data_IF_464861786501
#
_entry.id   IF_464861786501
#
_cell.length_a   1.000
_cell.length_b   1.000
_cell.length_c   1.000
_cell.angle_alpha   90.00
_cell.angle_beta   90.00
_cell.angle_gamma   90.00
#
_symmetry.space_group_name_H-M   'P 1'
#
loop_
_entity.id
_entity.type
_entity.pdbx_description
1 polymer ?
#
# COMPACT_ATOMS: atom_id res chain seq x y z
N UNK A 1 -36.47 -49.79 -13.33
CA UNK A 1 -35.81 -50.39 -14.33
C UNK A 1 -34.83 -49.57 -15.25
N UNK A 2 -33.60 -50.10 -14.86
CA UNK A 2 -32.81 -50.73 -16.29
C UNK A 2 -33.10 -49.62 -17.63
N UNK A 3 -32.17 -49.58 -17.65
CA UNK A 3 -31.32 -49.77 -18.59
C UNK A 3 -29.60 -48.26 -18.99
N UNK A 4 -28.58 -48.08 -18.59
CA UNK A 4 -27.70 -48.50 -19.83
C UNK A 4 -26.87 -47.04 -20.22
N UNK A 5 -25.81 -47.33 -20.04
CA UNK A 5 -24.43 -46.32 -20.37
C UNK A 5 -24.12 -47.59 -22.00
N UNK A 6 -23.22 -46.52 -23.08
CA UNK A 6 -22.08 -47.00 -22.94
C UNK A 6 -21.48 -45.38 -23.56
N UNK A 7 -20.46 -45.16 -23.20
CA UNK A 7 -19.14 -44.00 -24.25
C UNK A 7 -19.32 -45.09 -25.34
N UNK A 8 -18.06 -44.26 -26.15
CA UNK A 8 -16.99 -44.75 -27.44
C UNK A 8 -16.66 -43.86 -28.55
N UNK A 9 -16.15 -43.30 -28.98
CA UNK A 9 -14.59 -43.06 -29.19
C UNK A 9 -14.39 -43.26 -31.18
N UNK A 10 -13.44 -43.09 -31.17
CA UNK A 10 -12.95 -42.19 -32.67
C UNK A 10 -13.43 -41.64 -33.61
N UNK A 11 -13.08 -40.56 -34.46
CA UNK A 11 -11.44 -40.74 -35.27
C UNK A 11 -11.84 -40.59 -36.72
N UNK A 12 -11.76 -39.85 -38.19
CA UNK A 12 -10.86 -39.89 -39.31
C UNK A 12 -10.58 -38.61 -39.56
N UNK A 13 -9.36 -38.19 -39.64
CA UNK A 13 -8.57 -38.42 -40.04
C UNK A 13 -8.23 -38.53 -41.72
N UNK A 14 -7.22 -37.16 -42.00
CA UNK A 14 -7.11 -37.51 -43.58
C UNK A 14 -6.07 -35.91 -43.73
N UNK A 15 -5.05 -35.49 -43.95
CA UNK A 15 -3.73 -35.97 -44.36
C UNK A 15 -3.51 -35.04 -46.06
N UNK A 16 -2.71 -33.78 -45.21
CA UNK A 16 -1.68 -33.35 -46.53
C UNK A 16 0.01 -33.62 -45.67
N UNK A 17 0.89 -34.46 -46.62
CA UNK A 17 2.50 -34.75 -46.43
C UNK A 17 3.18 -33.80 -46.81
N UNK A 18 4.56 -33.37 -46.42
CA UNK A 18 5.21 -33.05 -47.07
C UNK A 18 6.88 -32.69 -46.46
N UNK A 19 7.63 -33.66 -46.41
CA UNK A 19 8.42 -34.06 -45.60
C UNK A 19 9.93 -33.44 -45.28
N UNK A 20 10.71 -33.63 -44.45
CA UNK A 20 12.19 -34.01 -44.37
C UNK A 20 12.72 -33.08 -43.49
N UNK A 21 13.39 -33.88 -41.90
CA UNK A 21 13.93 -35.49 -41.96
C UNK A 21 14.70 -35.87 -40.62
N UNK A 22 14.12 -36.96 -40.32
CA UNK A 22 14.54 -37.65 -39.18
C UNK A 22 16.29 -37.90 -39.15
N UNK A 23 16.75 -37.51 -37.76
CA UNK A 23 17.78 -38.40 -36.77
C UNK A 23 18.26 -37.48 -35.38
N UNK A 24 18.00 -38.62 -34.48
CA UNK A 24 18.68 -39.00 -33.30
C UNK A 24 17.00 -39.59 -32.44
N UNK A 25 17.74 -41.16 -31.74
CA UNK A 25 17.00 -41.68 -30.99
C UNK A 25 16.32 -41.06 -29.74
N UNK A 26 15.50 -41.54 -28.96
CA UNK A 26 14.96 -41.30 -27.41
C UNK A 26 16.20 -42.36 -26.91
N UNK A 27 16.42 -41.42 -26.07
CA UNK A 27 17.57 -41.95 -24.81
C UNK A 27 16.31 -42.29 -23.36
N UNK A 28 16.56 -42.98 -22.79
CA UNK A 28 15.32 -43.13 -22.11
C UNK A 28 16.51 -42.73 -20.43
N UNK A 29 15.46 -41.48 -19.67
CA UNK A 29 15.79 -41.26 -18.65
C UNK A 29 15.69 -42.31 -17.63
N UNK A 30 16.73 -42.52 -17.04
CA UNK A 30 17.28 -43.23 -15.90
C UNK A 30 17.88 -42.43 -14.80
N UNK A 31 17.44 -42.41 -13.73
CA UNK A 31 18.03 -41.87 -12.31
C UNK A 31 18.51 -40.47 -12.43
N UNK A 32 17.89 -39.81 -11.46
CA UNK A 32 18.78 -38.37 -10.80
C UNK A 32 18.89 -36.94 -11.55
N UNK A 33 18.16 -36.18 -11.06
CA UNK A 33 18.37 -34.96 -10.68
C UNK A 33 18.40 -33.70 -12.30
N UNK A 34 16.96 -33.70 -12.76
CA UNK A 34 17.27 -32.44 -13.66
C UNK A 34 17.06 -31.05 -12.44
N UNK A 35 18.08 -30.74 -12.28
CA UNK A 35 18.71 -29.29 -11.86
C UNK A 35 18.68 -28.25 -12.78
N UNK A 36 17.44 -27.33 -13.38
CA UNK A 36 16.99 -26.40 -13.70
C UNK A 36 17.40 -25.48 -12.31
N UNK A 37 17.81 -24.65 -12.77
CA UNK A 37 18.16 -23.41 -12.13
C UNK A 37 16.91 -22.38 -12.88
N UNK A 38 15.37 -22.18 -11.80
CA UNK A 38 14.79 -21.92 -12.17
C UNK A 38 14.61 -20.61 -12.74
N UNK A 39 14.39 -20.17 -13.87
CA UNK A 39 13.79 -18.93 -14.28
C UNK A 39 13.14 -18.20 -13.20
N UNK A 40 14.02 -16.29 -13.36
CA UNK A 40 13.38 -15.47 -12.17
C UNK A 40 11.60 -15.37 -12.83
N UNK A 41 11.03 -15.43 -12.33
CA UNK A 41 9.66 -15.38 -12.64
C UNK A 41 9.34 -14.20 -13.21
N UNK A 42 9.12 -14.13 -15.06
CA UNK A 42 8.71 -12.89 -15.60
C UNK A 42 7.50 -12.14 -14.90
N UNK A 43 8.19 -11.18 -14.48
CA UNK A 43 7.38 -10.28 -13.61
C UNK A 43 6.34 -9.52 -14.10
N UNK A 44 5.23 -9.28 -13.89
CA UNK A 44 4.03 -9.03 -14.63
C UNK A 44 3.64 -7.64 -14.24
N UNK A 45 2.25 -6.57 -14.65
CA UNK A 45 2.06 -5.46 -14.30
C UNK A 45 2.31 -5.44 -12.91
N UNK A 46 3.10 -4.68 -12.57
CA UNK A 46 3.49 -3.85 -11.20
C UNK A 46 3.70 -2.74 -11.01
N UNK A 47 3.23 -2.69 -9.99
CA UNK A 47 2.99 -0.68 -9.61
C UNK A 47 1.95 -0.55 -8.34
N UNK A 48 0.56 -1.13 -9.02
CA UNK A 48 -0.89 -1.29 -7.67
C UNK A 48 0.06 -1.99 -6.43
N UNK A 49 -0.58 -0.90 -5.60
CA UNK A 49 -0.14 -0.98 -3.77
C UNK A 49 1.08 -0.78 -3.71
N UNK A 50 2.14 0.46 -4.14
CA UNK A 50 3.01 0.22 -4.20
C UNK A 50 3.81 0.91 -2.92
N UNK A 51 4.63 0.13 -1.86
CA UNK A 51 5.33 1.00 -0.76
C UNK A 51 6.29 0.43 -0.51
N UNK A 52 7.24 1.14 0.49
CA UNK A 52 8.79 1.39 0.48
C UNK A 52 8.70 1.75 2.05
N UNK A 53 10.08 1.30 2.18
CA UNK A 53 10.97 1.52 2.91
C UNK A 53 12.22 1.38 2.93
N UNK A 54 13.10 1.94 3.75
CA UNK A 54 14.47 2.34 3.76
C UNK A 54 14.85 1.83 5.04
N UNK A 55 15.86 0.92 4.93
CA UNK A 55 16.71 0.61 5.78
C UNK A 55 17.82 0.99 6.63
N UNK A 56 18.49 1.00 8.33
CA UNK A 56 19.10 1.97 8.75
C UNK A 56 20.66 2.34 7.95
N UNK A 57 20.78 1.36 6.60
CA UNK A 57 21.85 1.38 5.53
C UNK A 57 21.68 1.63 4.70
N UNK A 58 20.39 2.53 4.54
CA UNK A 58 20.24 2.60 3.22
C UNK A 58 19.61 2.00 2.32
N UNK A 59 19.60 1.10 2.40
CA UNK A 59 18.97 -0.20 1.63
C UNK A 59 17.14 0.29 1.33
N UNK A 60 17.13 0.25 0.10
CA UNK A 60 15.73 0.71 -0.55
C UNK A 60 15.31 -0.84 -0.60
N UNK A 61 13.97 -0.94 0.04
CA UNK A 61 13.02 -1.68 0.12
C UNK A 61 11.74 -1.35 -0.47
N UNK A 62 11.08 -1.84 -2.06
CA UNK A 62 9.93 -1.42 -2.47
C UNK A 62 9.40 -2.74 -3.09
N UNK A 63 7.58 -2.68 -2.71
CA UNK A 63 7.10 -4.03 -2.52
C UNK A 63 5.91 -3.33 -3.59
N UNK A 64 5.26 -4.34 -4.05
CA UNK A 64 3.74 -4.18 -5.10
C UNK A 64 3.34 -5.46 -5.93
N UNK A 65 1.91 -5.22 -5.74
CA UNK A 65 1.20 -6.17 -6.24
C UNK A 65 1.22 -6.12 -7.88
N UNK A 66 1.61 -7.78 -7.93
CA UNK A 66 1.74 -8.27 -9.44
C UNK A 66 0.30 -8.50 -10.03
N UNK A 67 -0.42 -7.40 -10.78
CA UNK A 67 -1.64 -7.74 -11.48
C UNK A 67 -1.85 -8.80 -11.91
N UNK A 68 -0.73 -9.13 -13.21
CA UNK A 68 -0.91 -10.52 -13.58
C UNK A 68 -0.58 -11.69 -13.28
N UNK A 69 -0.06 -12.20 -11.91
CA UNK A 69 0.31 -13.21 -11.72
C UNK A 69 -0.53 -13.46 -10.33
N UNK A 70 -1.07 -12.21 -9.43
CA UNK A 70 -1.46 -12.11 -8.38
C UNK A 70 -0.74 -12.20 -6.89
N UNK A 71 0.41 -11.80 -7.26
CA UNK A 71 1.29 -11.87 -5.84
C UNK A 71 2.09 -10.84 -5.57
N UNK A 72 2.40 -10.95 -4.61
CA UNK A 72 3.05 -9.39 -3.71
C UNK A 72 4.68 -9.90 -4.34
N UNK A 73 5.24 -8.80 -4.41
CA UNK A 73 6.74 -9.15 -5.00
C UNK A 73 7.60 -8.04 -4.19
N UNK A 74 8.50 -7.98 -3.81
CA UNK A 74 9.07 -7.22 -3.29
C UNK A 74 10.89 -6.79 -4.45
N UNK A 75 11.16 -5.78 -4.39
CA UNK A 75 12.29 -5.84 -5.02
C UNK A 75 13.09 -4.90 -3.89
N UNK A 76 14.65 -5.30 -3.07
CA UNK A 76 15.65 -4.88 -2.26
C UNK A 76 16.68 -4.30 -2.73
N UNK A 77 17.11 -3.45 -2.78
CA UNK A 77 18.39 -2.95 -2.77
C UNK A 77 19.60 -3.89 -2.20
N UNK A 78 20.65 -4.27 -3.16
CA UNK A 78 21.53 -5.35 -2.75
C UNK A 78 22.96 -4.70 -2.26
N UNK A 79 23.58 -4.79 -1.19
CA UNK A 79 25.08 -4.16 -0.94
C UNK A 79 25.70 -4.43 -1.64
N UNK A 80 25.65 -5.29 -2.36
CA UNK A 80 27.15 -5.45 -4.01
C UNK A 80 26.24 -4.46 -4.97
N UNK A 81 25.38 -3.50 -4.81
CA UNK A 81 24.67 -3.08 -6.11
C UNK A 81 24.05 -3.47 -6.78
N UNK A 82 22.70 -3.08 -7.43
CA UNK A 82 21.60 -3.44 -8.20
C UNK A 82 20.49 -3.52 -6.92
N UNK A 83 19.55 -4.43 -7.04
CA UNK A 83 18.44 -5.13 -6.44
C UNK A 83 18.29 -6.42 -6.94
N UNK A 84 18.00 -7.03 -5.62
CA UNK A 84 17.54 -8.76 -5.74
C UNK A 84 15.79 -8.40 -5.69
N UNK A 85 15.02 -9.34 -6.78
CA UNK A 85 14.02 -9.43 -6.67
C UNK A 85 13.07 -10.47 -5.68
N UNK A 86 11.99 -10.85 -4.80
CA UNK A 86 11.78 -11.68 -3.73
C UNK A 86 10.36 -11.94 -4.06
N UNK A 87 9.69 -12.86 -4.29
CA UNK A 87 8.77 -13.20 -4.05
C UNK A 87 8.16 -13.43 -2.46
N UNK A 88 7.18 -12.51 -1.94
CA UNK A 88 6.95 -12.54 -0.69
C UNK A 88 5.82 -13.32 -0.53
N UNK A 89 4.57 -12.88 -1.61
CA UNK A 89 3.30 -14.00 -1.58
C UNK A 89 2.59 -14.34 -2.90
N UNK A 90 1.89 -15.17 -2.55
CA UNK A 90 1.04 -15.09 -3.48
C UNK A 90 1.06 -16.71 -4.65
N UNK A 91 2.84 -17.05 -4.84
CA UNK A 91 2.83 -18.62 -4.92
C UNK A 91 3.11 -19.39 -4.03
N UNK A 92 2.31 -20.86 -4.28
CA UNK A 92 2.36 -22.21 -3.72
C UNK A 92 2.20 -23.34 -4.18
N UNK A 93 3.59 -23.80 -4.48
CA UNK A 93 4.17 -25.11 -5.02
C UNK A 93 3.21 -26.31 -4.25
N UNK A 94 2.58 -26.92 -4.81
CA UNK A 94 1.95 -28.09 -4.31
C UNK A 94 2.51 -29.69 -5.21
N UNK A 95 2.20 -30.55 -4.29
CA UNK A 95 2.85 -31.88 -5.21
C UNK A 95 1.66 -32.26 -6.56
N UNK A 96 0.80 -31.27 -6.60
CA UNK A 96 0.03 -31.37 -7.71
C UNK A 96 0.11 -29.79 -8.94
N UNK A 97 1.23 -29.17 -8.45
CA UNK A 97 1.79 -28.03 -9.11
C UNK A 97 1.82 -26.90 -8.79
N UNK A 98 2.22 -25.55 -9.29
CA UNK A 98 1.97 -24.59 -8.41
C UNK A 98 0.43 -23.75 -8.67
N UNK A 99 -0.35 -23.12 -7.63
CA UNK A 99 -1.28 -22.48 -8.12
C UNK A 99 -0.53 -20.96 -7.49
N UNK A 100 -1.46 -20.46 -8.16
CA UNK A 100 -1.45 -19.12 -8.54
C UNK A 100 -2.48 -18.99 -7.88
N UNK A 101 -2.25 -18.07 -6.57
CA UNK A 101 -3.26 -17.53 -5.67
C UNK A 101 -3.20 -15.61 -5.77
N UNK A 102 -4.20 -15.02 -5.69
CA UNK A 102 -4.51 -13.25 -5.62
C UNK A 102 -4.38 -12.64 -4.15
N UNK A 103 -3.18 -12.83 -3.71
CA UNK A 103 -2.37 -12.20 -2.82
C UNK A 103 -1.07 -11.05 -2.76
N UNK A 104 -1.56 -9.91 -2.35
CA UNK A 104 -0.87 -8.76 -2.38
C UNK A 104 -1.23 -7.44 -2.11
N UNK A 105 -2.34 -7.28 -2.57
CA UNK A 105 -3.02 -6.25 -2.65
C UNK A 105 -3.23 -5.57 -1.34
N UNK A 106 -2.94 -4.05 -1.44
CA UNK A 106 -3.29 -3.07 -0.08
C UNK A 106 -1.72 -3.34 0.87
N UNK A 107 -0.71 -4.04 -0.16
CA UNK A 107 0.36 -4.19 1.20
C UNK A 107 1.08 -2.89 1.66
N UNK A 108 1.89 -3.03 2.75
CA UNK A 108 2.72 -2.01 3.52
C UNK A 108 3.89 -2.94 3.92
N UNK A 109 4.96 -2.04 3.57
CA UNK A 109 6.32 -2.73 4.01
C UNK A 109 7.21 -1.84 5.54
N UNK A 110 7.48 -2.52 6.68
CA UNK A 110 7.95 -1.56 7.73
C UNK A 110 9.34 -2.46 7.84
N UNK A 111 10.79 -2.18 8.54
CA UNK A 111 12.30 -2.32 8.15
C UNK A 111 12.39 -2.84 9.90
N UNK A 112 12.81 -4.06 10.06
CA UNK A 112 13.32 -4.19 11.23
C UNK A 112 15.17 -3.31 11.48
N UNK A 113 15.85 -3.52 13.08
CA UNK A 113 17.19 -2.81 13.34
C UNK A 113 18.32 -4.18 12.49
N UNK A 114 17.55 -5.11 12.64
CA UNK A 114 18.61 -6.34 12.02
C UNK A 114 18.57 -6.83 10.72
N UNK A 115 18.23 -5.38 9.65
CA UNK A 115 18.11 -5.78 8.24
C UNK A 115 17.06 -6.76 7.92
N UNK A 116 16.28 -7.35 8.06
CA UNK A 116 15.24 -7.74 7.63
C UNK A 116 13.71 -7.06 7.31
N UNK A 117 13.23 -6.95 6.71
CA UNK A 117 11.63 -6.15 6.13
C UNK A 117 10.25 -6.99 6.53
N UNK A 118 9.53 -6.51 7.04
CA UNK A 118 8.14 -6.62 7.24
C UNK A 118 7.41 -6.48 6.66
N UNK A 119 6.15 -7.22 5.73
CA UNK A 119 5.26 -6.69 5.18
C UNK A 119 3.79 -7.53 5.52
N UNK A 120 2.74 -6.69 5.72
CA UNK A 120 1.56 -7.17 5.48
C UNK A 120 0.80 -6.74 4.59
N UNK A 121 -0.65 -7.77 3.46
CA UNK A 121 -1.33 -8.35 2.75
C UNK A 121 -2.47 -8.37 3.18
N UNK A 122 -3.36 -7.70 2.17
CA UNK A 122 -4.61 -8.65 2.08
C UNK A 122 -4.48 -9.97 1.01
N UNK A 123 -4.90 -10.96 1.42
CA UNK A 123 -4.91 -12.38 0.78
C UNK A 123 -6.51 -12.42 0.18
N UNK A 124 -6.34 -12.39 -0.88
CA UNK A 124 -7.86 -11.97 -1.85
C UNK A 124 -7.79 -13.55 -1.58
N UNK A 125 -7.70 -14.77 -2.04
CA UNK A 125 -8.06 -15.65 -2.10
C UNK A 125 -8.77 -16.66 -0.70
N UNK A 126 -8.76 -16.08 0.52
CA UNK A 126 -8.75 -16.26 1.93
C UNK A 126 -9.39 -15.53 2.58
N UNK A 127 -9.83 -14.40 2.04
CA UNK A 127 -10.22 -13.09 2.62
C UNK A 127 -9.02 -12.95 3.83
N UNK A 128 -8.20 -13.02 4.28
CA UNK A 128 -7.50 -12.25 5.38
C UNK A 128 -6.54 -11.99 5.50
N UNK A 129 -5.61 -11.08 6.36
CA UNK A 129 -4.63 -10.44 6.47
C UNK A 129 -3.80 -11.63 6.72
N UNK A 130 -2.49 -11.54 5.66
CA UNK A 130 -1.29 -11.99 5.57
C UNK A 130 0.15 -11.15 6.22
N UNK A 131 0.97 -11.86 6.79
CA UNK A 131 2.46 -11.19 7.12
C UNK A 131 3.61 -12.18 6.62
N UNK A 132 4.43 -11.67 6.48
CA UNK A 132 5.64 -12.09 6.21
C UNK A 132 6.92 -11.55 6.67
N UNK A 133 7.91 -12.04 6.97
CA UNK A 133 9.44 -11.66 7.15
C UNK A 133 9.99 -11.99 5.97
N UNK A 134 10.88 -10.79 5.53
CA UNK A 134 12.00 -11.17 4.56
C UNK A 134 13.37 -10.89 5.74
N UNK A 135 14.04 -11.86 5.57
CA UNK A 135 15.39 -11.86 6.61
C UNK A 135 16.52 -10.94 5.86
N UNK A 136 17.86 -9.94 6.49
CA UNK A 136 18.43 -9.86 5.54
C UNK A 136 19.42 -11.00 4.36
N UNK A 137 19.71 -12.28 5.30
CA UNK A 137 20.45 -13.27 4.36
C UNK A 137 19.41 -13.56 3.12
N UNK A 138 17.71 -13.05 2.81
CA UNK A 138 16.79 -13.18 1.80
C UNK A 138 16.14 -14.58 1.77
N UNK A 139 15.92 -15.06 3.48
CA UNK A 139 14.98 -16.11 3.63
C UNK A 139 13.43 -15.19 3.67
N UNK A 140 12.24 -16.03 3.22
CA UNK A 140 11.55 -15.41 3.38
C UNK A 140 10.41 -16.72 4.03
N UNK A 141 9.69 -16.34 5.53
CA UNK A 141 8.56 -16.61 6.18
C UNK A 141 7.13 -16.18 5.79
N UNK A 142 6.49 -17.07 6.26
CA UNK A 142 5.05 -16.09 5.96
C UNK A 142 3.68 -16.73 6.66
N UNK A 143 2.75 -16.19 7.33
CA UNK A 143 1.68 -16.48 7.76
C UNK A 143 0.31 -15.92 7.71
N UNK A 144 -0.70 -16.50 7.87
CA UNK A 144 -1.98 -15.92 7.99
C UNK A 144 -2.07 -15.32 9.54
N UNK A 145 -2.50 -13.94 9.62
CA UNK A 145 -3.15 -13.43 10.91
C UNK A 145 -3.95 -13.41 11.20
N UNK A 146 -5.38 -12.99 10.24
CA UNK A 146 -6.25 -12.65 10.84
C UNK A 146 -7.24 -13.42 9.40
N UNK A 147 -8.66 -14.56 10.04
CA UNK A 147 -9.23 -14.73 8.54
C UNK A 147 -8.56 -16.24 8.30
N UNK A 148 -9.38 -16.96 7.82
CA UNK A 148 -9.45 -18.32 6.75
C UNK A 148 -9.91 -18.75 5.67
N UNK A 149 -11.35 -18.32 6.17
CA UNK A 149 -12.45 -18.98 4.73
C UNK A 149 -13.34 -18.13 4.34
N UNK A 150 -13.69 -16.59 4.84
CA UNK A 150 -15.06 -16.03 4.74
C UNK A 150 -14.51 -14.68 5.74
N UNK A 151 -14.85 -13.28 5.60
CA UNK A 151 -14.51 -12.62 6.00
C UNK A 151 -13.86 -11.46 5.71
N UNK A 152 -13.54 -10.94 3.87
CA UNK A 152 -12.47 -10.14 3.94
C UNK A 152 -11.58 -9.28 4.13
N UNK A 153 -10.56 -9.92 5.63
CA UNK A 153 -9.83 -8.80 6.56
C UNK A 153 -8.80 -8.64 6.09
N UNK A 154 -8.05 -7.52 6.18
CA UNK A 154 -7.06 -7.27 5.88
C UNK A 154 -6.58 -6.36 4.53
N UNK A 155 -7.83 -5.85 4.19
CA UNK A 155 -7.99 -4.27 3.23
C UNK A 155 -7.54 -3.16 3.75
N UNK A 156 -7.00 -2.29 3.18
CA UNK A 156 -5.85 -1.33 3.76
C UNK A 156 -4.96 -0.88 4.56
N UNK A 157 -4.24 -1.91 4.57
CA UNK A 157 -2.86 -1.96 5.76
C UNK A 157 -2.39 -1.21 5.84
N UNK A 158 -1.69 -0.65 7.01
CA UNK A 158 -0.43 -0.32 7.21
C UNK A 158 0.64 -0.78 8.51
N UNK A 159 1.53 -1.40 8.13
CA UNK A 159 2.81 -1.94 9.25
C UNK A 159 3.38 -0.73 9.31
N UNK A 160 3.72 -1.25 11.02
CA UNK A 160 5.15 -0.57 11.51
C UNK A 160 5.60 -1.19 12.28
N UNK A 161 6.71 -0.73 12.92
CA UNK A 161 7.45 -1.24 14.04
C UNK A 161 8.33 -0.55 14.83
N UNK A 162 8.11 -0.95 16.22
CA UNK A 162 8.92 -0.18 16.97
C UNK A 162 10.25 -0.66 17.35
N UNK A 163 11.14 0.18 18.12
CA UNK A 163 12.52 -0.05 18.42
C UNK A 163 12.61 -1.22 19.20
N UNK A 164 11.86 -1.85 19.97
CA UNK A 164 11.80 -2.97 20.47
C UNK A 164 11.49 -4.47 19.34
N UNK A 165 11.00 -4.18 18.47
CA UNK A 165 10.42 -5.24 17.16
C UNK A 165 9.34 -5.99 17.42
N UNK A 166 8.79 -4.67 18.19
CA UNK A 166 6.94 -5.17 18.13
C UNK A 166 6.68 -5.02 17.02
N UNK A 167 5.78 -5.67 16.23
CA UNK A 167 5.10 -5.55 14.80
C UNK A 167 3.74 -4.83 14.99
N UNK A 168 3.28 -3.83 14.77
CA UNK A 168 1.77 -3.74 14.40
C UNK A 168 1.38 -3.67 13.25
N UNK A 169 0.12 -3.57 12.84
CA UNK A 169 -0.62 -4.08 11.34
C UNK A 169 -2.13 -3.33 11.85
N UNK A 170 -2.17 -2.47 11.16
CA UNK A 170 -3.50 -1.66 11.36
C UNK A 170 -3.76 -2.30 9.94
N UNK A 171 -5.96 -2.73 10.07
CA UNK A 171 -6.34 -3.14 8.71
C UNK A 171 -7.64 -2.81 8.95
N UNK A 172 -8.21 -2.86 8.10
CA UNK A 172 -9.98 -3.54 7.80
C UNK A 172 -10.45 -4.55 7.89
N UNK A 173 -11.28 -4.70 8.51
CA UNK A 173 -12.41 -6.05 8.45
C UNK A 173 -13.39 -5.63 7.08
N UNK A 174 -13.49 -5.95 5.94
CA UNK A 174 -14.37 -5.58 5.38
C UNK A 174 -16.18 -6.63 6.15
N UNK A 175 -16.09 -7.32 6.70
CA UNK A 175 -16.91 -8.22 7.03
C UNK A 175 -17.82 -7.12 7.99
N UNK A 176 -16.79 -7.15 9.21
CA UNK A 176 -17.29 -6.44 10.29
C UNK A 176 -17.51 -4.95 10.19
N UNK A 177 -17.35 -4.09 8.83
CA UNK A 177 -16.89 -3.02 8.29
C UNK A 177 -16.07 -1.91 9.58
N UNK A 178 -14.97 -2.41 9.72
CA UNK A 178 -14.35 -2.15 11.30
C UNK A 178 -12.68 -1.69 10.71
N UNK A 179 -12.03 -0.55 11.45
CA UNK A 179 -10.97 -1.13 12.03
C UNK A 179 -9.95 -1.84 12.65
N UNK A 180 -9.33 -2.41 12.43
CA UNK A 180 -8.66 -3.96 13.23
C UNK A 180 -7.02 -3.22 13.62
N UNK A 181 -6.39 -3.93 14.76
CA UNK A 181 -4.87 -3.94 14.92
C UNK A 181 -4.61 -5.30 15.14
N UNK A 182 -4.06 -5.76 14.43
CA UNK A 182 -2.74 -6.76 14.98
C UNK A 182 -0.99 -6.52 15.77
N UNK A 183 -1.25 -6.79 16.84
CA UNK A 183 0.21 -6.89 17.58
C UNK A 183 0.75 -7.72 18.09
N UNK A 184 2.34 -8.00 17.77
CA UNK A 184 3.03 -9.26 17.77
C UNK A 184 4.33 -8.84 18.32
N UNK A 185 4.50 -9.17 19.75
CA UNK A 185 5.74 -8.84 20.80
C UNK A 185 6.90 -9.56 19.66
N UNK A 186 8.02 -9.36 20.43
CA UNK A 186 9.47 -9.90 19.68
C UNK A 186 8.96 -11.27 20.46
N UNK A 187 9.21 -12.26 19.30
CA UNK A 187 9.67 -13.90 20.13
C UNK A 187 8.25 -14.47 20.57
N UNK A 188 6.65 -13.83 20.89
CA UNK A 188 5.54 -13.91 20.56
C UNK A 188 4.78 -15.16 18.84
N UNK A 189 4.64 -16.08 19.42
CA UNK A 189 4.09 -17.12 18.55
C UNK A 189 2.95 -16.88 17.43
N UNK A 190 2.01 -15.50 18.18
CA UNK A 190 0.68 -15.25 17.43
C UNK A 190 0.59 -13.79 17.63
N UNK A 191 0.19 -12.95 16.64
CA UNK A 191 -0.45 -11.80 16.84
C UNK A 191 -1.37 -12.23 17.76
N UNK A 192 -2.00 -10.68 18.52
CA UNK A 192 -2.91 -10.15 19.16
C UNK A 192 -4.02 -9.30 18.30
N UNK A 193 -4.95 -9.33 18.07
CA UNK A 193 -6.08 -8.89 17.49
C UNK A 193 -6.88 -7.97 18.24
N UNK A 194 -7.02 -6.92 18.03
CA UNK A 194 -8.28 -5.63 18.88
C UNK A 194 -9.19 -5.31 17.79
N UNK A 195 -10.33 -5.67 17.95
CA UNK A 195 -10.98 -4.39 17.14
C UNK A 195 -11.52 -3.14 17.83
N UNK A 196 -11.12 -1.44 17.04
CA UNK A 196 -10.73 -0.53 17.52
C UNK A 196 -12.58 0.33 17.25
N UNK A 197 -12.71 0.73 18.04
CA UNK A 197 -14.35 1.11 17.90
C UNK A 197 -14.28 2.82 17.78
N UNK A 198 -14.80 2.40 16.20
CA UNK A 198 -14.48 4.38 14.77
C UNK A 198 -15.02 5.23 15.73
N UNK A 199 -15.87 5.20 16.58
CA UNK A 199 -16.71 6.40 17.72
C UNK A 199 -16.42 6.19 19.28
N UNK A 200 -15.31 5.40 19.60
CA UNK A 200 -14.84 5.84 20.70
C UNK A 200 -14.80 7.10 21.32
N UNK A 201 -15.57 7.28 22.02
CA UNK A 201 -15.54 8.44 23.02
C UNK A 201 -16.25 9.46 22.47
N UNK A 202 -17.21 9.41 21.50
CA UNK A 202 -18.22 10.29 20.77
C UNK A 202 -19.75 10.22 21.64
N UNK A 203 -20.42 10.90 21.85
CA UNK A 203 -21.35 11.16 22.52
C UNK A 203 -22.45 10.32 21.90
N UNK A 204 -22.47 10.12 20.54
CA UNK A 204 -23.84 9.63 19.81
C UNK A 204 -22.79 8.82 18.46
N UNK A 205 -22.20 7.47 18.91
CA UNK A 205 -22.32 6.52 18.44
C UNK A 205 -23.27 5.65 17.41
N UNK A 206 -24.19 6.35 15.84
CA UNK A 206 -24.86 4.87 15.53
C UNK A 206 -24.19 3.61 15.64
N UNK A 207 -24.60 2.66 16.36
CA UNK A 207 -24.09 1.19 16.60
C UNK A 207 -24.45 0.70 14.98
N UNK A 208 -25.17 1.16 14.71
CA UNK A 208 -26.17 0.23 13.27
C UNK A 208 -25.55 0.67 12.13
N UNK A 209 -24.78 1.36 11.36
CA UNK A 209 -24.19 1.72 10.07
C UNK A 209 -23.20 1.91 10.06
N UNK A 210 -22.64 1.38 10.64
CA UNK A 210 -20.78 1.72 11.28
C UNK A 210 -19.90 1.34 9.54
N UNK A 211 -19.31 2.12 9.15
CA UNK A 211 -18.76 1.60 8.13
C UNK A 211 -16.94 2.56 7.88
N UNK A 212 -16.22 2.42 8.66
CA UNK A 212 -14.77 2.62 8.84
C UNK A 212 -13.71 1.80 8.76
N UNK A 213 -12.25 2.68 8.38
CA UNK A 213 -11.11 1.92 8.10
C UNK A 213 -10.51 2.03 7.37
N UNK A 214 -11.52 2.76 6.50
CA UNK A 214 -10.69 2.72 4.61
C UNK A 214 -9.27 3.41 5.03
N UNK A 215 -8.72 3.31 3.93
CA UNK A 215 -7.20 4.22 4.22
C UNK A 215 -6.64 4.25 5.24
N UNK A 216 -6.10 3.27 5.89
CA UNK A 216 -5.88 3.33 7.28
C UNK A 216 -4.15 3.34 6.68
N UNK A 217 -3.64 4.52 7.62
CA UNK A 217 -2.06 4.98 7.67
C UNK A 217 -1.61 4.78 9.05
N UNK A 218 -0.73 4.04 9.79
CA UNK A 218 -0.61 3.41 11.07
C UNK A 218 1.41 4.39 10.65
N UNK A 219 0.94 5.38 12.32
CA UNK A 219 2.41 5.85 12.81
C UNK A 219 2.53 5.23 14.67
N UNK A 220 3.41 5.65 14.73
CA UNK A 220 4.30 5.26 15.67
C UNK A 220 4.76 6.50 16.47
N UNK A 221 4.07 6.97 17.23
CA UNK A 221 4.24 8.27 17.78
C UNK A 221 4.93 8.03 19.35
N UNK A 222 6.02 8.12 19.44
CA UNK A 222 6.67 7.30 20.85
C UNK A 222 6.63 6.12 21.32
N UNK A 223 6.42 5.11 20.33
CA UNK A 223 6.54 4.05 20.68
C UNK A 223 4.81 4.09 20.86
N UNK A 224 4.23 4.43 20.73
CA UNK A 224 2.68 4.23 20.73
C UNK A 224 1.84 4.18 19.30
N UNK A 225 0.79 3.54 18.90
CA UNK A 225 -0.04 3.71 17.88
C UNK A 225 -1.14 5.11 17.38
N UNK A 226 -1.25 5.53 16.28
CA UNK A 226 -1.56 6.52 15.71
C UNK A 226 -2.12 5.79 14.18
N UNK A 227 -3.38 5.74 14.40
CA UNK A 227 -3.73 5.14 13.00
C UNK A 227 -4.62 6.38 12.42
N UNK A 228 -4.37 6.95 11.51
CA UNK A 228 -5.67 7.74 10.39
C UNK A 228 -6.03 7.25 9.73
N UNK A 229 -7.43 7.09 9.91
CA UNK A 229 -8.27 6.47 8.51
C UNK A 229 -9.83 6.84 7.92
N UNK A 230 -10.16 6.63 7.38
CA UNK A 230 -11.72 7.22 6.52
C UNK A 230 -12.51 6.49 7.61
N UNK A 231 -13.46 6.94 7.70
CA UNK A 231 -14.78 7.10 8.34
C UNK A 231 -16.35 7.11 7.36
N UNK A 232 -16.29 5.87 5.60
CA UNK A 232 -16.83 5.93 5.17
C UNK A 232 -18.94 6.54 4.94
N UNK A 233 -19.58 6.04 6.27
CA UNK A 233 -20.29 6.17 6.78
C UNK A 233 -20.49 7.67 7.06
N UNK A 234 -19.51 8.52 7.55
CA UNK A 234 -19.65 9.54 7.77
C UNK A 234 -19.16 10.19 7.10
N UNK A 235 -17.83 10.26 6.01
CA UNK A 235 -17.32 10.98 5.40
C UNK A 235 -16.76 12.16 6.46
N UNK A 236 -15.93 11.49 7.13
CA UNK A 236 -14.91 11.98 8.49
C UNK A 236 -13.66 11.17 8.18
N UNK A 237 -12.56 12.10 8.03
CA UNK A 237 -10.86 11.95 8.50
C UNK A 237 -10.99 11.43 10.05
N UNK A 238 -10.52 10.34 10.29
CA UNK A 238 -10.55 10.13 11.76
C UNK A 238 -9.24 9.70 12.39
N UNK A 239 -8.83 9.62 14.09
CA UNK A 239 -7.74 8.92 13.81
C UNK A 239 -7.99 8.13 15.91
N UNK A 240 -7.32 6.88 15.65
CA UNK A 240 -7.37 6.34 16.73
C UNK A 240 -6.05 6.37 17.14
N UNK A 241 -5.88 6.73 18.42
CA UNK A 241 -4.58 6.98 19.85
C UNK A 241 -5.06 6.09 20.65
N UNK A 242 -4.13 5.99 21.77
CA UNK A 242 -3.90 5.26 23.04
C UNK A 242 -3.79 6.28 23.98
N UNK A 243 -4.45 6.56 24.56
CA UNK A 243 -5.09 7.56 25.53
C UNK A 243 -5.11 6.33 27.34
N UNK A 244 -4.09 6.49 28.11
CA UNK A 244 -4.00 6.07 29.73
C UNK A 244 -4.24 4.40 29.23
N UNK A 245 -3.87 3.43 28.13
CA UNK A 245 -4.70 2.31 27.72
C UNK A 245 -5.08 2.07 26.85
N UNK A 246 -6.00 2.69 26.58
CA UNK A 246 -7.74 1.97 26.18
C UNK A 246 -7.71 3.13 24.84
N UNK A 247 -8.55 2.44 23.87
CA UNK A 247 -8.57 3.80 22.68
C UNK A 247 -9.49 5.01 22.51
N UNK A 248 -8.80 5.98 22.36
CA UNK A 248 -10.09 6.97 21.76
C UNK A 248 -9.95 7.34 20.22
N UNK A 249 -10.97 7.65 19.83
CA UNK A 249 -10.83 7.98 18.68
C UNK A 249 -11.52 9.36 18.41
N UNK A 250 -10.73 10.47 17.57
CA UNK A 250 -11.11 11.47 17.35
C UNK A 250 -11.24 12.15 15.91
N UNK A 251 -12.02 13.05 15.41
CA UNK A 251 -12.20 13.46 14.37
C UNK A 251 -11.47 14.59 13.87
N UNK A 252 -10.75 14.08 12.78
CA UNK A 252 -9.58 15.42 12.52
C UNK A 252 -10.43 16.67 11.40
N UNK A 253 -11.25 16.61 10.60
CA UNK A 253 -11.89 16.65 9.35
C UNK A 253 -13.47 16.38 9.11
N UNK A 254 -13.85 16.91 8.43
CA UNK A 254 -15.38 15.90 8.49
C UNK A 254 -16.37 16.77 9.04
N UNK A 255 -16.51 17.03 10.13
CA UNK A 255 -17.39 17.87 10.95
C UNK A 255 -16.99 19.42 11.60
N UNK A 256 -17.67 20.16 10.98
CA UNK A 256 -17.28 21.30 11.91
C UNK A 256 -17.25 21.39 13.48
N UNK A 257 -16.25 22.02 14.07
CA UNK A 257 -15.99 21.77 15.81
C UNK A 257 -16.70 22.73 16.40
N UNK A 258 -17.29 23.80 15.97
CA UNK A 258 -17.94 24.28 17.18
C UNK A 258 -19.61 23.87 17.13
N UNK A 259 -20.38 23.12 15.66
CA UNK A 259 -21.78 22.72 15.58
C UNK A 259 -21.97 21.32 15.37
N UNK A 260 -20.33 20.76 14.84
CA UNK A 260 -21.10 19.61 14.48
C UNK A 260 -21.19 19.18 13.05
N UNK A 261 -21.83 20.11 12.34
CA UNK A 261 -22.39 20.25 11.16
C UNK A 261 -21.50 19.18 10.44
N UNK A 262 -22.10 18.67 9.41
CA UNK A 262 -21.27 17.73 8.33
C UNK A 262 -20.52 18.71 7.03
N UNK A 263 -19.38 18.96 6.90
CA UNK A 263 -18.78 19.49 5.87
C UNK A 263 -18.18 19.07 4.57
N UNK A 264 -18.38 17.66 4.17
CA UNK A 264 -18.78 17.30 3.22
C UNK A 264 -17.38 15.52 3.44
N UNK A 265 -17.39 14.73 2.60
CA UNK A 265 -16.72 13.79 2.16
C UNK A 265 -15.35 13.76 2.17
N UNK A 266 -14.59 13.46 2.96
CA UNK A 266 -13.21 14.01 3.48
C UNK A 266 -12.28 12.54 3.80
N UNK A 267 -11.25 12.52 3.78
CA UNK A 267 -10.24 11.61 4.56
C UNK A 267 -9.39 10.15 3.43
N UNK A 268 -10.26 10.37 2.79
CA UNK A 268 -9.66 9.42 1.37
C UNK A 268 -8.07 9.45 1.48
N UNK A 269 -7.69 8.39 0.76
CA UNK A 269 -5.99 8.25 0.93
C UNK A 269 -5.13 8.72 1.72
N UNK A 270 -5.67 8.39 3.12
CA UNK A 270 -5.01 9.45 4.22
C UNK A 270 -3.54 8.93 4.27
N UNK A 271 -2.59 9.77 4.33
CA UNK A 271 -1.26 9.27 4.32
C UNK A 271 -0.77 10.22 5.91
N UNK A 272 -0.19 9.42 6.68
CA UNK A 272 0.23 9.92 8.01
C UNK A 272 1.44 9.54 7.98
N UNK A 273 2.28 10.51 8.58
CA UNK A 273 3.81 10.55 9.16
C UNK A 273 4.18 11.48 10.08
N UNK A 274 5.41 10.80 10.62
CA UNK A 274 6.09 11.80 11.70
C UNK A 274 7.81 12.90 11.17
N UNK A 275 7.39 14.07 11.79
CA UNK A 275 8.66 14.76 11.72
C UNK A 275 10.01 13.96 12.29
N UNK A 276 11.00 14.55 12.35
CA UNK A 276 11.80 14.86 13.78
C UNK A 276 11.91 14.89 15.10
N UNK A 277 10.63 15.52 15.19
CA UNK A 277 10.06 15.65 16.56
C UNK A 277 9.01 14.83 17.07
N UNK A 278 8.59 14.03 16.19
CA UNK A 278 7.61 13.10 16.91
C UNK A 278 5.98 13.36 16.41
N UNK A 279 6.05 14.57 16.15
CA UNK A 279 4.64 15.71 15.44
C UNK A 279 4.26 14.60 14.22
N UNK A 280 2.84 14.67 14.41
CA UNK A 280 2.04 14.15 13.30
C UNK A 280 1.42 14.79 12.37
N UNK A 281 1.67 14.37 10.76
CA UNK A 281 1.16 14.71 10.03
C UNK A 281 0.17 14.01 9.51
N UNK A 282 -0.65 14.30 8.64
CA UNK A 282 -1.81 13.37 7.87
C UNK A 282 -2.23 14.45 6.83
N UNK A 283 -1.79 13.92 5.29
CA UNK A 283 -2.60 14.53 4.17
C UNK A 283 -3.46 13.50 3.71
N UNK A 284 -4.40 14.15 2.73
CA UNK A 284 -5.41 13.82 2.85
C UNK A 284 -6.38 14.47 1.41
N UNK A 285 -7.17 13.33 1.07
CA UNK A 285 -8.07 13.80 -0.09
C UNK A 285 -9.50 14.35 0.85
N UNK A 286 -10.05 15.70 -0.12
CA UNK A 286 -11.13 15.62 -0.09
C UNK A 286 -12.45 15.26 -1.13
N UNK A 287 -12.95 14.56 -0.95
CA UNK A 287 -13.76 14.22 -2.38
C UNK A 287 -14.82 15.01 -2.90
N UNK A 288 -15.41 15.61 -1.97
CA UNK A 288 -15.98 16.73 -2.05
C UNK A 288 -16.11 17.77 -2.96
N UNK A 289 -14.68 18.74 -2.67
CA UNK A 289 -14.42 19.19 -3.12
C UNK A 289 -13.35 19.26 -4.39
N UNK A 290 -12.54 18.33 -4.93
CA UNK A 290 -11.47 17.40 -5.66
C UNK A 290 -9.91 18.41 -4.67
N UNK A 291 -10.21 18.36 -3.57
CA UNK A 291 -8.86 18.88 -3.05
C UNK A 291 -7.96 18.34 -2.39
N UNK A 292 -6.39 18.48 -2.11
CA UNK A 292 -5.66 18.32 -1.62
C UNK A 292 -5.88 18.91 -0.33
N UNK A 293 -5.62 18.25 0.86
CA UNK A 293 -5.26 18.66 2.77
C UNK A 293 -4.12 18.19 3.20
N UNK A 294 -3.82 18.61 4.30
CA UNK A 294 -3.23 18.30 5.34
C UNK A 294 -3.36 19.37 6.41
N UNK A 295 -3.02 18.07 7.86
CA UNK A 295 -3.38 18.66 9.17
C UNK A 295 -1.84 18.44 9.81
N UNK A 296 -1.67 18.84 11.11
CA UNK A 296 -0.71 18.62 11.98
C UNK A 296 -0.83 18.67 13.56
N UNK A 297 -1.80 17.28 14.03
CA UNK A 297 -3.02 17.82 15.49
C UNK A 297 -2.16 18.46 16.28
N UNK A 298 -1.31 18.32 16.47
CA UNK A 298 -0.01 18.06 17.60
C UNK A 298 1.09 19.11 16.98
N UNK A 299 0.89 19.25 15.98
CA UNK A 299 2.14 20.26 15.74
C UNK A 299 2.01 21.60 15.17
N UNK A 300 2.61 22.61 14.55
CA UNK A 300 2.12 23.85 14.01
C UNK A 300 0.63 24.35 12.69
N UNK A 301 -0.01 23.16 12.53
CA UNK A 301 -0.87 23.43 11.59
C UNK A 301 -2.21 22.28 12.27
N UNK A 302 -2.83 22.52 13.38
CA UNK A 302 -3.28 21.70 14.17
C UNK A 302 -5.16 21.79 13.47
N UNK A 303 -5.36 22.25 12.57
CA UNK A 303 -6.42 22.40 11.55
C UNK A 303 -6.33 22.31 10.04
N UNK A 304 -7.40 21.49 9.26
CA UNK A 304 -7.18 21.01 7.77
C UNK A 304 -6.88 22.46 7.14
N UNK A 305 -5.95 22.47 6.46
CA UNK A 305 -5.60 23.48 5.02
C UNK A 305 -5.75 23.10 3.70
N UNK A 306 -6.01 23.85 2.87
CA UNK A 306 -5.92 23.46 1.40
C UNK A 306 -4.94 23.32 1.03
N UNK A 307 -4.11 22.68 0.39
CA UNK A 307 -2.64 22.48 -0.27
C UNK A 307 -2.80 22.63 -1.40
N UNK A 308 -3.70 22.26 -2.03
CA UNK A 308 -3.54 22.22 -3.43
C UNK A 308 -5.31 22.10 -3.94
N UNK A 309 -6.06 23.03 -4.80
CA UNK A 309 -7.55 23.12 -4.87
C UNK A 309 -7.92 22.82 -6.34
N UNK A 310 -6.77 22.15 -7.15
CA UNK A 310 -6.62 22.14 -8.41
C UNK A 310 -7.08 22.73 -9.26
N UNK A 311 -6.99 24.07 -9.29
CA UNK A 311 -6.86 25.46 -9.83
C UNK A 311 -5.85 25.97 -10.76
N UNK A 312 -6.69 25.87 -12.18
CA UNK A 312 -6.58 25.71 -13.62
C UNK A 312 -6.69 26.96 -14.27
N UNK A 313 -6.02 27.51 -14.88
CA UNK A 313 -6.15 28.51 -16.28
C UNK A 313 -6.92 28.12 -17.50
N UNK A 314 -7.78 27.71 -18.05
CA UNK A 314 -8.39 27.20 -19.31
C UNK A 314 -7.85 28.21 -20.57
N UNK A 315 -8.32 27.57 -21.62
CA UNK A 315 -7.74 28.39 -23.13
C UNK A 315 -7.78 29.43 -23.58
N UNK A 316 -9.32 30.21 -22.36
CA UNK A 316 -9.59 31.41 -22.66
C UNK A 316 -9.14 32.45 -21.14
N UNK A 317 -8.54 31.89 -20.10
CA UNK A 317 -7.92 32.56 -19.53
C UNK A 317 -9.28 32.78 -17.94
N UNK A 318 -10.11 31.94 -17.62
CA UNK A 318 -10.92 31.32 -16.75
C UNK A 318 -10.14 30.61 -15.82
N UNK A 319 -10.24 30.76 -14.60
CA UNK A 319 -10.13 30.05 -13.25
C UNK A 319 -10.48 28.62 -13.22
N UNK A 320 -10.47 27.23 -13.56
CA UNK A 320 -11.42 26.04 -13.36
C UNK A 320 -10.78 25.46 -12.36
N UNK A 321 -11.20 24.47 -11.64
CA UNK A 321 -10.77 23.60 -10.72
C UNK A 321 -10.58 22.33 -11.63
N UNK A 322 -10.24 21.13 -11.26
CA UNK A 322 -10.05 19.76 -11.71
C UNK A 322 -9.65 18.95 -10.28
N UNK A 323 -9.57 17.61 -10.46
CA UNK A 323 -9.41 16.63 -9.03
C UNK A 323 -8.12 16.40 -8.81
N UNK A 324 -7.80 16.92 -7.27
CA UNK A 324 -6.28 16.34 -7.37
C UNK A 324 -5.83 16.09 -5.60
N UNK A 325 -4.73 15.49 -5.48
CA UNK A 325 -4.84 14.85 -4.37
C UNK A 325 -5.21 13.41 -3.83
N UNK A 326 -5.79 12.56 -5.04
CA UNK A 326 -5.56 11.26 -4.36
C UNK A 326 -4.63 9.93 -4.78
N UNK A 327 -4.41 9.49 -3.66
CA UNK A 327 -3.39 8.35 -3.79
C UNK A 327 -2.33 9.89 -2.86
N UNK A 328 -2.74 10.30 -2.11
CA UNK A 328 -1.37 11.20 -1.61
C UNK A 328 -0.14 10.44 -0.90
N UNK A 329 0.78 10.98 -0.48
CA UNK A 329 2.22 9.86 0.27
C UNK A 329 2.74 11.69 0.97
N UNK A 330 2.62 11.15 1.86
CA UNK A 330 3.08 12.29 3.11
C UNK A 330 4.95 11.75 3.09
N UNK A 331 5.53 12.28 3.70
CA UNK A 331 6.89 12.58 4.06
C UNK A 331 7.90 13.73 4.28
N UNK A 332 8.20 13.63 5.99
CA UNK A 332 8.80 14.57 5.89
C UNK A 332 10.25 15.08 5.74
N UNK A 333 10.89 16.19 4.96
CA UNK A 333 11.91 16.49 4.07
C UNK A 333 13.10 16.43 5.46
N UNK A 334 14.47 17.03 4.83
CA UNK A 334 15.62 17.20 5.69
C UNK A 334 15.38 18.53 6.42
N UNK A 335 14.27 19.67 6.42
CA UNK A 335 13.86 20.54 7.39
C UNK A 335 13.34 20.57 7.78
N UNK A 336 12.35 18.97 8.33
CA UNK A 336 10.90 18.44 8.88
C UNK A 336 10.14 19.56 7.81
N UNK A 337 9.84 20.12 6.55
CA UNK A 337 8.71 20.44 5.91
C UNK A 337 8.15 19.22 5.49
N UNK A 338 6.82 19.10 6.06
CA UNK A 338 5.72 18.11 4.79
C UNK A 338 5.84 18.25 3.30
N UNK A 339 6.69 17.18 2.88
CA UNK A 339 6.38 17.00 1.66
C UNK A 339 5.27 15.84 0.94
N UNK A 340 4.22 16.57 0.06
CA UNK A 340 3.24 15.78 -0.45
C UNK A 340 3.83 15.32 -1.97
N UNK A 341 3.70 14.30 -2.23
CA UNK A 341 3.70 13.87 -3.37
C UNK A 341 1.72 13.19 -3.91
N UNK A 342 1.45 13.52 -5.37
CA UNK A 342 0.04 13.33 -5.51
C UNK A 342 -0.45 13.11 -6.52
N UNK A 343 -1.33 12.46 -6.97
CA UNK A 343 -1.66 12.28 -8.17
C UNK A 343 -2.97 13.50 -8.38
N UNK A 344 -2.41 14.54 -9.54
CA UNK A 344 -3.11 15.60 -10.26
C UNK A 344 -4.09 14.68 -11.25
N UNK A 345 -5.44 13.91 -11.12
CA UNK A 345 -6.11 12.89 -11.98
C UNK A 345 -6.77 14.11 -12.98
N UNK A 346 -6.84 15.60 -12.97
CA UNK A 346 -7.37 16.41 -13.98
C UNK A 346 -6.49 16.79 -14.90
N UNK A 347 -5.48 16.30 -14.86
CA UNK A 347 -4.16 16.58 -15.62
C UNK A 347 -3.63 15.49 -16.35
N UNK A 348 -3.60 14.43 -15.38
CA UNK A 348 -2.74 13.41 -14.87
C UNK A 348 -1.41 13.47 -15.49
N UNK A 349 -1.06 14.42 -13.98
CA UNK A 349 0.00 14.70 -13.82
C UNK A 349 0.67 14.07 -12.23
N UNK A 350 1.73 14.15 -11.86
CA UNK A 350 2.01 13.95 -10.71
C UNK A 350 2.71 15.27 -10.17
N UNK A 351 2.17 15.50 -8.77
CA UNK A 351 2.75 16.73 -7.90
C UNK A 351 3.10 16.51 -6.90
N UNK A 352 3.76 17.62 -6.76
CA UNK A 352 4.60 17.71 -5.57
C UNK A 352 4.26 18.78 -4.54
N UNK A 353 4.26 19.22 -3.71
CA UNK A 353 3.94 20.63 -2.29
C UNK A 353 4.65 20.27 -1.17
N UNK A 354 5.19 21.15 -0.59
CA UNK A 354 5.55 21.15 0.73
C UNK A 354 4.55 22.42 2.07
N UNK A 355 4.42 21.84 2.83
CA UNK A 355 3.87 22.46 3.80
C UNK A 355 4.92 23.25 5.05
N UNK A 356 5.34 24.20 5.23
CA UNK A 356 6.03 24.91 6.04
C UNK A 356 5.03 25.66 7.27
N UNK A 357 4.85 25.44 8.40
CA UNK A 357 4.02 25.86 9.11
C UNK A 357 2.69 25.52 8.71
N UNK A 358 2.32 27.04 8.34
CA UNK A 358 0.86 27.04 8.31
C UNK A 358 0.51 27.15 6.63
N UNK A 359 1.40 27.09 5.66
CA UNK A 359 1.68 27.89 4.48
C UNK A 359 2.18 26.83 3.30
N UNK A 360 1.19 26.49 2.99
CA UNK A 360 2.02 25.18 1.28
C UNK A 360 2.20 25.86 0.79
N UNK A 361 3.68 25.17 -0.41
CA UNK A 361 4.05 26.09 -1.67
C UNK A 361 3.07 25.88 -2.92
N UNK A 362 2.97 26.65 -3.63
CA UNK A 362 2.78 26.53 -4.91
C UNK A 362 2.67 24.83 -5.29
N UNK A 363 2.00 23.98 -5.61
CA UNK A 363 2.45 22.81 -6.10
C UNK A 363 3.46 23.41 -7.55
N UNK A 364 4.22 22.07 -7.09
CA UNK A 364 4.80 22.03 -9.12
C UNK A 364 4.63 20.65 -9.75
N UNK A 365 4.44 20.35 -10.73
CA UNK A 365 4.38 19.26 -11.70
C UNK A 365 5.65 18.52 -11.75
N UNK A 366 5.86 17.19 -11.43
CA UNK A 366 7.39 16.48 -11.34
C UNK A 366 7.22 15.95 -13.11
N UNK A 367 7.50 17.16 -14.00
CA UNK A 367 7.36 16.61 -15.23
C UNK A 367 8.15 15.59 -15.47
N UNK A 368 9.35 15.34 -14.72
CA UNK A 368 10.21 14.13 -15.24
C UNK A 368 9.52 12.63 -15.19
N UNK A 369 8.69 12.52 -14.52
CA UNK A 369 7.81 11.43 -14.11
C UNK A 369 6.29 11.20 -14.46
N UNK A 370 6.60 9.79 -15.46
CA UNK A 370 4.51 9.51 -15.74
C UNK A 370 3.47 9.55 -14.65
N UNK A 371 2.66 10.24 -14.87
CA UNK A 371 1.43 10.09 -13.84
C UNK A 371 1.34 8.41 -13.22
N UNK A 372 0.72 8.47 -12.24
CA UNK A 372 0.35 7.26 -11.52
C UNK A 372 -0.46 7.45 -10.28
N UNK A 373 -0.48 6.13 -9.50
CA UNK A 373 -1.54 5.70 -8.02
C UNK A 373 -0.79 4.91 -7.30
N UNK A 374 -0.94 4.79 -6.32
CA UNK A 374 -0.31 4.19 -5.03
C UNK A 374 0.51 3.98 -4.67
N UNK A 375 1.23 5.49 -4.46
CA UNK A 375 2.59 5.98 -4.19
C UNK A 375 2.36 6.12 -2.87
N UNK A 376 4.14 5.69 -2.11
CA UNK A 376 4.76 6.06 -1.15
C UNK A 376 5.40 6.37 -1.01
N UNK A 377 5.67 7.34 0.05
CA UNK A 377 7.15 8.28 0.01
C UNK A 377 7.80 8.45 1.42
N UNK A 378 9.07 7.98 1.42
CA UNK A 378 10.07 7.82 2.44
C UNK A 378 11.00 8.66 2.36
N UNK A 379 11.57 9.05 3.88
CA UNK A 379 12.52 10.19 4.49
C UNK A 379 14.00 8.76 4.66
N UNK A 380 15.21 9.11 3.58
CA UNK A 380 16.46 8.49 3.82
C UNK A 380 17.49 9.38 5.40
N UNK A 381 18.01 8.51 5.54
CA UNK A 381 18.81 8.73 6.93
C UNK A 381 19.40 10.37 6.39
N UNK A 382 19.73 10.73 5.08
CA UNK A 382 20.57 11.62 4.79
C UNK A 382 19.70 12.88 4.37
N UNK A 383 18.18 12.78 4.80
CA UNK A 383 17.18 13.46 3.97
C UNK A 383 16.89 13.75 3.13
N UNK A 384 16.97 12.59 1.81
CA UNK A 384 16.90 12.45 0.71
C UNK A 384 15.47 11.99 0.90
N UNK A 385 14.31 12.19 0.00
CA UNK A 385 12.85 11.63 -0.07
C UNK A 385 12.87 10.51 -1.37
N UNK A 386 12.42 9.56 -1.06
CA UNK A 386 12.13 8.01 -2.11
C UNK A 386 10.79 8.32 -2.73
N UNK A 387 10.34 8.25 -3.45
CA UNK A 387 8.90 7.69 -3.80
C UNK A 387 9.07 6.57 -4.73
N UNK A 388 7.94 5.53 -4.53
CA UNK A 388 7.43 4.41 -5.06
C UNK A 388 6.34 4.55 -5.60
N UNK A 389 5.88 4.16 -7.11
CA UNK A 389 4.21 4.35 -7.26
C UNK A 389 4.10 3.46 -8.67
N UNK A 390 2.92 3.22 -8.83
CA UNK A 390 2.00 2.66 -10.13
C UNK A 390 2.32 3.58 -11.31
N UNK A 391 3.45 3.97 -12.23
CA UNK A 391 3.03 4.86 -13.32
C UNK A 391 2.55 4.27 -14.50
N UNK A 392 1.67 5.11 -15.01
CA UNK A 392 0.30 4.66 -16.25
C UNK A 392 1.31 5.06 -17.32
N UNK A 393 1.66 4.46 -18.16
CA UNK A 393 1.72 4.66 -19.72
C UNK A 393 0.74 3.97 -20.77
N UNK A 394 0.74 4.90 -21.57
CA UNK A 394 -0.68 4.93 -22.53
C UNK A 394 -0.29 5.14 -23.76
N UNK A 395 0.62 5.51 -24.29
CA UNK A 395 1.38 5.28 -25.52
C UNK A 395 1.62 3.84 -26.44
N UNK A 396 1.64 2.66 -25.46
CA UNK A 396 2.48 1.23 -25.95
C UNK A 396 0.99 0.54 -25.50
N UNK A 397 -0.72 1.29 -25.40
CA UNK A 397 -1.62 0.41 -24.55
C UNK A 397 -1.53 0.84 -22.65
N UNK A 398 -2.97 0.41 -22.06
CA UNK A 398 -2.92 0.39 -20.79
C UNK A 398 -1.94 -0.29 -20.30
N UNK A 399 -0.76 0.39 -19.50
CA UNK A 399 0.21 -0.73 -18.90
C UNK A 399 0.86 0.02 -17.22
N UNK A 400 0.81 -0.81 -16.45
CA UNK A 400 1.47 -0.33 -15.03
C UNK A 400 2.69 -0.62 -15.07
N UNK A 401 3.88 0.31 -14.68
CA UNK A 401 5.00 -0.55 -14.45
C UNK A 401 5.31 0.30 -12.74
N UNK A 402 5.99 -0.32 -11.96
CA UNK A 402 6.64 0.04 -10.86
C UNK A 402 7.59 1.18 -11.12
N UNK A 403 7.63 2.57 -10.42
CA UNK A 403 8.39 3.35 -10.92
C UNK A 403 9.01 4.01 -9.18
N UNK A 404 10.10 4.05 -9.14
CA UNK A 404 10.83 4.65 -8.37
C UNK A 404 11.68 6.07 -8.17
N UNK A 405 11.80 6.88 -7.46
CA UNK A 405 12.23 8.21 -7.93
C UNK A 405 13.22 9.15 -6.58
N UNK A 406 14.00 9.41 -6.36
CA UNK A 406 14.68 10.05 -5.33
C UNK A 406 14.80 11.31 -5.39
N UNK A 407 13.41 12.18 -4.47
CA UNK A 407 13.37 13.69 -5.12
C UNK A 407 14.00 14.40 -4.36
N UNK A 408 14.88 15.50 -5.50
CA UNK A 408 16.04 16.28 -4.59
C UNK A 408 15.35 17.66 -5.23
N UNK A 409 14.93 18.49 -3.65
CA UNK A 409 14.33 19.41 -3.87
C UNK A 409 15.97 20.71 -4.03
N UNK A 410 15.94 21.63 -5.07
CA UNK A 410 17.24 22.69 -5.49
C UNK A 410 17.55 22.97 -3.66
N UNK A 411 18.76 23.04 -3.22
CA UNK A 411 19.54 24.16 -2.64
C UNK A 411 19.93 24.79 -3.48
N UNK A 412 19.01 26.02 -4.06
CA UNK A 412 19.18 26.38 -4.98
C UNK A 412 19.27 28.15 -4.37
#
# INVERSE_FOLDING_TARGET
MTHIHPTVLLLCCLLALGACKEDATPAPCAQGTCGGAGASPELGELGQHATLAIHNDGRIVVASYDATHGNLVARVDAPEGGTHTHLIAGWSTTEQGSVARDSGRWASVATDDEGGSHFAWYEVDRGALGYAHLSAQGAVTSELVDGETSGDRGTHTSIALDNEGRIYIAYRDEGERTLRLATRNPGAESFDIETIDGCSGEADCPLTEEDYGEFSSLVLVASEPRIAFYDRARGDLKMALRVQGSWEVVTLDGRDPETGADTGDVGQFASAAIDTKQRLGVAYFNATLGELRYLSPDGTTPHPIVVDRGSYQDTHGATRSHVVGQHVALAYDAQDAATLVYLDAGLLKLRQARVYGQTPTTPEVLSALPAGAYMDLERDALGGLHLAYGAWHLDDGPKTTLETATLTWGLD
#
